data_IF_070615828650
#
_entry.id   IF_070615828650
#
_cell.length_a   1.000
_cell.length_b   1.000
_cell.length_c   1.000
_cell.angle_alpha   90.00
_cell.angle_beta   90.00
_cell.angle_gamma   90.00
#
_symmetry.space_group_name_H-M   'P 1'
#
loop_
_entity.id
_entity.type
_entity.pdbx_description
1 polymer ?
#
# COMPACT_ATOMS: atom_id res chain seq x y z
N UNK A 1 -29.57 2.02 -18.97
CA UNK A 1 -28.42 2.94 -18.71
C UNK A 1 -28.10 2.26 -17.62
N UNK A 2 -26.72 1.64 -17.83
CA UNK A 2 -25.64 0.86 -17.00
C UNK A 2 -25.19 1.79 -16.00
N UNK A 3 -25.70 1.73 -14.70
CA UNK A 3 -25.55 2.95 -13.46
C UNK A 3 -23.74 2.60 -13.59
N UNK A 4 -23.57 3.50 -13.77
CA UNK A 4 -21.92 4.18 -13.76
C UNK A 4 -21.63 4.89 -12.40
N UNK A 5 -20.09 4.53 -11.64
CA UNK A 5 -19.84 5.27 -10.32
C UNK A 5 -19.83 7.20 -11.30
N UNK A 6 -19.35 6.88 -11.97
CA UNK A 6 -19.00 8.72 -12.74
C UNK A 6 -20.59 9.03 -12.37
N UNK A 7 -21.90 8.65 -12.54
CA UNK A 7 -23.11 8.99 -12.38
C UNK A 7 -23.57 9.18 -11.19
N UNK A 8 -22.73 7.91 -10.41
CA UNK A 8 -23.72 7.79 -8.79
C UNK A 8 -23.28 8.97 -8.62
N UNK A 9 -21.97 9.40 -8.39
CA UNK A 9 -20.83 10.76 -7.73
C UNK A 9 -22.21 11.84 -8.22
N UNK A 10 -22.06 11.84 -9.41
CA UNK A 10 -22.62 13.40 -10.02
C UNK A 10 -23.83 13.09 -9.64
N UNK A 11 -24.80 12.55 -9.82
CA UNK A 11 -26.41 12.26 -8.60
C UNK A 11 -26.23 12.91 -7.49
N UNK A 12 -24.91 12.20 -6.83
CA UNK A 12 -24.65 12.56 -5.21
C UNK A 12 -24.57 14.08 -4.75
N UNK A 13 -23.36 14.44 -5.97
CA UNK A 13 -22.90 15.73 -5.75
C UNK A 13 -24.37 16.74 -6.28
N UNK A 14 -24.96 16.69 -7.40
CA UNK A 14 -26.33 17.20 -7.68
C UNK A 14 -27.48 17.02 -6.46
N UNK A 15 -26.82 16.25 -5.26
CA UNK A 15 -27.90 16.15 -4.09
C UNK A 15 -29.07 15.18 -5.20
N UNK A 16 -29.27 14.91 -6.04
CA UNK A 16 -30.33 14.11 -6.86
C UNK A 16 -30.62 12.41 -6.16
N UNK A 17 -29.37 11.91 -5.38
CA UNK A 17 -29.34 10.68 -4.63
C UNK A 17 -28.82 11.11 -3.21
N UNK A 18 -29.48 10.45 -2.77
CA UNK A 18 -28.90 11.06 -1.39
C UNK A 18 -27.75 9.78 -1.18
N UNK A 19 -26.84 10.08 0.16
CA UNK A 19 -25.35 9.51 0.42
C UNK A 19 -25.47 8.12 0.75
N UNK A 20 -26.24 7.42 1.33
CA UNK A 20 -26.75 6.25 1.92
C UNK A 20 -27.28 5.43 0.48
N UNK A 21 -28.59 5.86 -0.29
CA UNK A 21 -28.23 4.96 -2.01
C UNK A 21 -27.46 5.45 -3.22
N UNK A 22 -26.25 6.15 -2.83
CA UNK A 22 -24.78 6.35 -3.37
C UNK A 22 -24.06 4.82 -2.76
N UNK A 23 -23.55 4.53 -1.38
CA UNK A 23 -22.90 4.18 -0.81
C UNK A 23 -23.48 2.53 -1.33
N UNK A 24 -24.51 2.15 -1.37
CA UNK A 24 -25.05 0.94 -1.70
C UNK A 24 -25.41 0.68 -3.23
N UNK A 25 -25.28 1.63 -4.01
CA UNK A 25 -25.52 1.23 -5.13
C UNK A 25 -23.58 1.15 -5.83
N UNK A 26 -22.64 1.92 -5.33
CA UNK A 26 -20.86 1.33 -5.40
C UNK A 26 -21.00 0.11 -4.77
N UNK A 27 -21.52 -0.31 -3.55
CA UNK A 27 -20.97 -1.08 -2.86
C UNK A 27 -21.49 -2.54 -3.73
N UNK A 28 -22.96 -2.21 -4.07
CA UNK A 28 -23.61 -3.31 -5.41
C UNK A 28 -22.41 -3.69 -6.54
N UNK A 29 -22.25 -2.33 -6.60
CA UNK A 29 -21.13 -2.14 -8.24
C UNK A 29 -19.76 -3.09 -7.94
N UNK A 30 -19.49 -2.46 -6.53
CA UNK A 30 -18.02 -3.86 -6.14
C UNK A 30 -18.13 -5.37 -6.58
N UNK A 31 -19.32 -5.80 -5.90
CA UNK A 31 -19.46 -6.99 -5.36
C UNK A 31 -19.58 -7.93 -6.85
N UNK A 32 -20.38 -7.04 -7.71
CA UNK A 32 -21.42 -7.88 -9.03
C UNK A 32 -20.49 -7.54 -10.23
N UNK A 33 -19.46 -6.45 -10.43
CA UNK A 33 -19.14 -5.89 -11.40
C UNK A 33 -17.75 -6.83 -12.15
N UNK A 34 -18.06 -7.12 -13.24
CA UNK A 34 -16.79 -8.35 -13.65
C UNK A 34 -15.79 -7.17 -14.09
N UNK A 35 -16.35 -5.96 -14.39
CA UNK A 35 -15.07 -5.08 -15.01
C UNK A 35 -13.87 -4.35 -14.07
N UNK A 36 -13.06 -4.67 -13.80
CA UNK A 36 -12.08 -4.14 -12.63
C UNK A 36 -11.96 -2.65 -12.88
N UNK A 37 -11.73 -1.89 -13.78
CA UNK A 37 -12.23 -0.57 -13.63
C UNK A 37 -13.30 -0.29 -13.34
N UNK A 38 -14.61 -0.64 -13.51
CA UNK A 38 -15.66 -0.23 -12.92
C UNK A 38 -15.58 -0.55 -11.18
N UNK A 39 -15.14 -1.46 -10.84
CA UNK A 39 -14.79 -1.75 -9.49
C UNK A 39 -14.26 -0.90 -8.58
N UNK A 40 -12.68 -0.56 -9.50
CA UNK A 40 -11.66 0.45 -9.00
C UNK A 40 -12.27 1.60 -8.95
N UNK A 41 -13.37 2.32 -9.94
CA UNK A 41 -14.13 3.38 -10.09
C UNK A 41 -14.73 3.54 -8.60
N UNK A 42 -15.27 2.43 -8.40
CA UNK A 42 -16.26 2.26 -7.19
C UNK A 42 -15.86 2.63 -6.06
N UNK A 43 -14.66 2.02 -5.79
CA UNK A 43 -13.85 1.89 -4.29
C UNK A 43 -13.21 3.59 -4.51
N UNK A 44 -13.06 4.22 -5.46
CA UNK A 44 -12.56 5.70 -5.63
C UNK A 44 -13.41 6.58 -5.23
N UNK A 45 -14.87 6.09 -5.80
CA UNK A 45 -16.11 6.98 -5.69
C UNK A 45 -16.42 7.10 -3.80
N UNK A 46 -16.28 5.83 -3.65
CA UNK A 46 -16.65 6.07 -2.19
C UNK A 46 -15.34 6.65 -0.90
N UNK A 47 -14.61 6.67 -1.47
CA UNK A 47 -13.46 7.29 -1.36
C UNK A 47 -13.45 9.07 -1.04
N UNK A 48 -14.37 9.41 -2.62
CA UNK A 48 -14.87 11.11 -2.74
C UNK A 48 -16.16 11.04 -2.03
N UNK A 49 -17.31 10.57 -1.93
CA UNK A 49 -18.09 11.08 -1.03
C UNK A 49 -17.74 10.96 0.26
N UNK A 50 -16.97 10.95 1.19
CA UNK A 50 -16.32 10.28 2.34
C UNK A 50 -17.30 9.09 2.93
N UNK A 51 -17.58 8.17 2.17
CA UNK A 51 -18.29 6.90 2.64
C UNK A 51 -17.90 6.58 3.93
N UNK A 52 -18.10 6.72 5.24
CA UNK A 52 -17.91 6.82 6.79
C UNK A 52 -18.84 5.84 7.08
N UNK A 53 -18.35 4.54 6.62
CA UNK A 53 -19.73 3.13 7.65
C UNK A 53 -19.54 2.26 7.44
N UNK A 54 -19.56 1.28 8.58
CA UNK A 54 -19.01 0.31 8.83
C UNK A 54 -19.49 -1.00 8.16
N UNK A 55 -20.12 -0.10 6.95
CA UNK A 55 -20.12 -1.52 6.09
C UNK A 55 -19.35 -1.39 4.73
N UNK A 56 -18.92 -0.13 4.60
CA UNK A 56 -18.17 0.17 3.89
C UNK A 56 -16.38 0.24 4.28
N UNK A 57 -16.21 -0.09 5.42
CA UNK A 57 -14.75 -0.58 6.24
C UNK A 57 -14.97 -2.19 6.26
N UNK A 58 -16.45 -2.91 6.44
CA UNK A 58 -16.15 -3.96 6.04
C UNK A 58 -15.98 -5.07 4.78
N UNK A 59 -16.68 -4.03 3.49
CA UNK A 59 -16.43 -4.65 2.15
C UNK A 59 -15.26 -4.63 2.25
N UNK A 60 -14.39 -2.89 2.24
CA UNK A 60 -13.26 -2.59 1.93
C UNK A 60 -11.53 -3.55 2.79
N UNK A 61 -12.29 -4.24 3.71
CA UNK A 61 -11.11 -5.34 4.56
C UNK A 61 -11.37 -6.50 3.69
N UNK A 62 -12.35 -7.06 3.56
CA UNK A 62 -12.46 -8.25 2.67
C UNK A 62 -11.77 -7.70 1.44
N UNK A 63 -12.10 -6.98 0.83
CA UNK A 63 -11.34 -6.74 -0.67
C UNK A 63 -9.71 -6.54 -0.14
N UNK A 64 -9.06 -5.93 0.88
CA UNK A 64 -7.76 -5.87 1.00
C UNK A 64 -7.32 -7.60 1.17
N UNK A 65 -8.25 -8.33 2.11
CA UNK A 65 -7.87 -9.70 2.54
C UNK A 65 -7.76 -10.82 1.06
N UNK A 66 -8.83 -11.06 0.47
CA UNK A 66 -9.14 -12.07 -0.63
C UNK A 66 -9.52 -11.67 -1.83
N UNK A 67 -9.51 -10.25 -2.17
CA UNK A 67 -9.65 -9.75 -3.90
C UNK A 67 -8.18 -10.72 -4.80
N UNK A 68 -8.77 -11.01 -5.41
CA UNK A 68 -7.76 -11.87 -6.67
C UNK A 68 -6.90 -10.44 -7.39
N UNK A 69 -7.13 -9.49 -7.54
CA UNK A 69 -6.61 -8.21 -7.71
C UNK A 69 -5.94 -7.50 -7.36
N UNK A 70 -4.44 -7.13 -7.41
CA UNK A 70 -3.82 -6.59 -6.61
C UNK A 70 -4.21 -5.04 -6.96
N UNK A 71 -4.80 -4.57 -8.16
CA UNK A 71 -5.42 -2.98 -7.83
C UNK A 71 -6.44 -2.70 -7.15
N UNK A 72 -7.35 -3.84 -6.72
CA UNK A 72 -8.61 -3.97 -5.98
C UNK A 72 -7.65 -3.75 -4.37
N UNK A 73 -7.05 -4.73 -4.23
CA UNK A 73 -6.24 -4.31 -2.80
C UNK A 73 -5.76 -3.28 -2.74
N UNK A 74 -4.88 -2.78 -3.77
CA UNK A 74 -4.06 -1.73 -3.27
C UNK A 74 -5.51 -0.39 -2.81
N UNK A 75 -6.10 -0.08 -4.03
CA UNK A 75 -7.41 0.96 -3.64
C UNK A 75 -7.55 1.24 -2.39
N UNK A 76 -8.57 -0.60 -1.96
CA UNK A 76 -9.19 -0.63 -0.20
C UNK A 76 -8.19 -0.41 0.62
N UNK A 77 -7.09 -0.82 0.83
CA UNK A 77 -5.93 -0.58 1.34
C UNK A 77 -5.59 1.27 1.41
N UNK A 78 -5.63 1.83 0.40
CA UNK A 78 -5.62 3.33 0.59
C UNK A 78 -6.68 3.88 0.97
N UNK A 79 -8.13 3.21 0.36
CA UNK A 79 -9.30 3.94 1.20
C UNK A 79 -9.40 3.87 2.21
N UNK A 80 -8.94 2.51 2.86
CA UNK A 80 -8.70 2.25 4.54
C UNK A 80 -7.82 3.31 5.02
N UNK A 81 -6.81 3.80 4.65
CA UNK A 81 -6.03 4.60 5.42
C UNK A 81 -6.27 6.03 5.21
N UNK A 82 -7.68 6.34 4.24
CA UNK A 82 -7.91 7.76 4.19
C UNK A 82 -9.08 8.03 5.15
N UNK A 83 -10.30 7.00 4.89
CA UNK A 83 -11.49 7.13 5.74
C UNK A 83 -11.60 6.47 7.34
N UNK A 84 -10.30 5.65 7.35
CA UNK A 84 -10.64 4.88 8.56
C UNK A 84 -9.29 4.55 9.52
N UNK A 85 -8.21 5.60 9.20
CA UNK A 85 -7.11 5.14 9.55
C UNK A 85 -7.06 5.06 11.16
N UNK A 86 -7.95 5.16 12.12
CA UNK A 86 -8.20 4.90 13.52
C UNK A 86 -8.60 3.11 13.44
N UNK A 87 -8.82 2.39 12.40
CA UNK A 87 -9.53 1.38 12.42
C UNK A 87 -8.08 0.50 11.65
N UNK A 88 -7.23 0.97 11.08
CA UNK A 88 -6.55 0.40 9.78
C UNK A 88 -5.37 -0.29 10.13
N UNK A 89 -5.53 -0.50 11.58
CA UNK A 89 -4.01 -0.78 12.34
C UNK A 89 -4.23 -2.95 12.17
N UNK A 90 -5.11 -3.33 12.31
CA UNK A 90 -5.40 -4.81 12.18
C UNK A 90 -5.17 -5.62 10.43
N UNK A 91 -6.35 -4.90 9.99
CA UNK A 91 -6.06 -5.00 8.63
C UNK A 91 -4.85 -4.94 8.18
N UNK A 92 -4.44 -4.12 8.58
CA UNK A 92 -2.70 -3.66 7.86
C UNK A 92 -1.56 -4.76 8.64
N UNK A 93 -2.15 -5.32 9.95
CA UNK A 93 -1.07 -6.30 10.53
C UNK A 93 -1.38 -7.19 9.53
N UNK A 94 -2.78 -8.19 9.32
CA UNK A 94 -2.56 -8.77 8.71
C UNK A 94 -2.31 -8.77 7.41
N UNK A 95 -2.31 -7.77 6.72
CA UNK A 95 -1.96 -7.73 4.55
C UNK A 95 -0.27 -7.74 4.95
N UNK A 96 -0.04 -7.20 5.48
CA UNK A 96 1.51 -6.74 5.94
C UNK A 96 2.50 -8.47 5.97
N UNK A 97 1.54 -9.31 6.51
CA UNK A 97 1.98 -10.73 6.60
C UNK A 97 2.13 -11.42 5.41
N UNK A 98 0.88 -11.46 4.70
CA UNK A 98 0.09 -12.22 3.50
C UNK A 98 0.18 -11.78 2.09
N UNK A 99 0.35 -10.21 2.25
CA UNK A 99 0.45 -9.99 0.62
C UNK A 99 1.96 -9.95 0.01
N UNK A 100 1.86 -10.03 -1.44
CA UNK A 100 3.35 -10.28 -1.78
C UNK A 100 3.15 -9.36 -3.04
N UNK A 101 2.13 -8.46 -3.54
CA UNK A 101 2.74 -7.10 -4.72
C UNK A 101 3.66 -5.88 -3.26
N UNK A 102 4.54 -5.78 -4.50
CA UNK A 102 5.32 -4.77 -3.95
C UNK A 102 4.53 -3.58 -3.83
N UNK A 103 3.60 -2.85 -4.80
CA UNK A 103 2.58 -1.90 -4.27
C UNK A 103 1.95 -2.23 -3.31
N UNK A 104 1.18 -3.06 -2.84
CA UNK A 104 0.29 -2.85 -1.88
C UNK A 104 0.99 -3.02 -0.76
N UNK A 105 2.36 -3.98 -0.44
CA UNK A 105 3.27 -3.76 0.75
C UNK A 105 3.64 -2.26 1.08
N UNK A 106 4.13 -1.43 0.23
CA UNK A 106 4.52 0.13 0.07
C UNK A 106 3.58 0.90 0.77
N UNK A 107 2.33 0.71 0.24
CA UNK A 107 0.98 1.34 0.77
C UNK A 107 0.52 1.05 2.68
N UNK A 108 0.45 -0.27 2.27
CA UNK A 108 0.67 -0.67 4.22
C UNK A 108 1.49 -0.46 4.60
N UNK A 109 2.55 -0.42 4.39
CA UNK A 109 3.72 0.41 5.45
C UNK A 109 3.44 1.58 5.68
N UNK A 110 3.08 2.62 4.85
CA UNK A 110 2.82 4.09 4.74
C UNK A 110 2.10 4.38 5.42
N UNK A 111 0.64 3.90 5.42
CA UNK A 111 -0.24 3.64 6.73
C UNK A 111 -0.46 3.44 7.97
N UNK A 112 0.57 2.65 8.32
CA UNK A 112 1.11 1.42 9.61
C UNK A 112 2.10 2.95 9.86
N UNK A 113 2.90 3.29 9.19
CA UNK A 113 3.85 4.67 9.42
C UNK A 113 3.23 6.08 9.55
N UNK A 114 1.69 5.87 9.22
CA UNK A 114 0.63 7.31 9.82
C UNK A 114 0.19 7.22 10.76
N UNK A 115 -0.35 5.82 11.36
CA UNK A 115 -0.87 5.29 12.91
C UNK A 115 -0.12 6.01 13.50
N UNK A 116 0.93 5.90 13.73
CA UNK A 116 2.19 6.23 14.79
C UNK A 116 1.62 5.97 15.98
N UNK A 117 0.98 4.42 16.93
CA UNK A 117 1.12 3.76 17.94
C UNK A 117 2.14 3.20 18.22
N UNK A 118 2.27 3.26 19.05
CA UNK A 118 3.33 2.02 19.98
C UNK A 118 3.05 0.52 19.46
N UNK A 119 1.76 -0.02 19.13
CA UNK A 119 1.39 -1.05 18.31
C UNK A 119 1.80 -1.28 16.92
N UNK A 120 1.88 -0.02 16.42
CA UNK A 120 2.49 0.11 14.84
C UNK A 120 3.85 0.09 15.29
N UNK A 121 4.74 1.03 15.90
CA UNK A 121 6.15 0.88 15.77
C UNK A 121 6.70 -0.81 15.85
N UNK A 122 6.11 -0.93 16.87
CA UNK A 122 6.42 -2.62 17.31
C UNK A 122 6.15 -3.57 15.77
N UNK A 123 5.11 -3.46 15.31
CA UNK A 123 4.55 -4.26 14.35
C UNK A 123 6.05 -4.21 13.32
N UNK A 124 6.19 -2.34 13.04
CA UNK A 124 7.22 -1.99 11.93
C UNK A 124 8.92 -2.49 12.36
N UNK A 125 8.58 -2.72 13.54
CA UNK A 125 10.08 -2.97 14.04
C UNK A 125 10.28 -4.20 14.17
N UNK A 126 9.46 -5.54 14.16
CA UNK A 126 9.02 -6.75 13.74
C UNK A 126 9.63 -6.84 12.46
N UNK A 127 9.16 -6.22 11.79
CA UNK A 127 9.11 -6.26 10.23
C UNK A 127 11.06 -5.73 9.78
N UNK A 128 11.16 -5.51 10.61
CA UNK A 128 12.95 -4.43 10.40
C UNK A 128 13.93 -6.31 10.76
N UNK A 129 13.64 -6.47 11.40
CA UNK A 129 13.96 -7.58 12.01
C UNK A 129 14.68 -8.98 11.53
N UNK A 130 13.41 -8.61 10.45
CA UNK A 130 13.08 -10.45 9.26
C UNK A 130 13.89 -9.62 8.13
N UNK A 131 14.24 -8.44 7.97
CA UNK A 131 15.04 -7.94 6.82
C UNK A 131 15.91 -9.02 6.84
N UNK A 132 16.80 -9.62 5.40
CA UNK A 132 17.89 -10.54 5.30
C UNK A 132 18.81 -10.26 5.01
N UNK A 133 18.49 -8.36 4.04
CA UNK A 133 19.23 -8.37 3.05
C UNK A 133 20.73 -7.06 4.09
N UNK A 134 22.36 -8.02 3.63
CA UNK A 134 23.35 -7.88 4.36
C UNK A 134 23.64 -6.31 4.34
N UNK A 135 23.82 -5.92 3.66
CA UNK A 135 24.00 -4.50 3.32
C UNK A 135 23.16 -3.46 4.04
N UNK A 136 21.69 -3.33 4.21
CA UNK A 136 21.04 -3.04 4.80
C UNK A 136 20.93 -3.25 6.17
N UNK A 137 21.39 -4.67 6.65
CA UNK A 137 21.72 -5.03 8.47
C UNK A 137 22.80 -4.36 9.19
N UNK A 138 23.83 -4.19 8.36
CA UNK A 138 25.11 -3.93 8.93
C UNK A 138 24.50 -2.71 8.69
N UNK A 139 23.83 -1.76 7.85
CA UNK A 139 23.49 -0.30 8.36
C UNK A 139 22.62 0.15 8.91
N UNK A 140 21.26 -0.83 9.57
CA UNK A 140 20.73 -0.86 10.75
C UNK A 140 21.13 -1.07 11.85
N UNK A 141 22.28 -2.07 12.17
CA UNK A 141 22.88 -1.75 12.83
C UNK A 141 23.94 -1.16 13.65
N UNK A 142 24.29 -0.36 12.46
CA UNK A 142 25.22 0.77 13.09
C UNK A 142 24.06 2.35 13.49
N UNK A 143 22.77 2.18 13.00
CA UNK A 143 21.61 3.11 13.26
C UNK A 143 21.31 3.20 14.60
N UNK A 144 20.57 1.61 14.97
CA UNK A 144 20.59 1.23 16.48
C UNK A 144 21.41 0.84 17.12
N UNK A 145 22.99 1.44 17.00
CA UNK A 145 24.20 1.06 18.06
C UNK A 145 23.67 3.23 18.37
N UNK A 146 23.57 3.81 17.55
CA UNK A 146 23.75 5.67 17.79
C UNK A 146 22.54 5.94 18.34
N UNK A 147 21.30 5.67 17.98
CA UNK A 147 20.10 5.93 18.71
C UNK A 147 19.64 4.93 19.30
N UNK A 148 18.81 5.28 20.18
CA UNK A 148 17.68 3.92 21.04
C UNK A 148 16.45 3.83 20.19
N UNK A 149 15.97 2.58 20.30
CA UNK A 149 14.63 2.10 19.45
C UNK A 149 13.38 2.89 20.06
N UNK A 150 13.20 3.37 21.28
CA UNK A 150 12.16 4.13 21.38
C UNK A 150 12.69 5.45 20.90
N UNK A 151 13.09 6.15 20.41
CA UNK A 151 13.28 7.40 19.56
C UNK A 151 12.85 7.48 18.22
N UNK A 152 12.64 6.25 17.54
CA UNK A 152 12.53 5.90 15.76
C UNK A 152 10.69 6.19 16.12
N UNK A 153 9.93 7.33 15.46
CA UNK A 153 8.69 7.30 15.19
C UNK A 153 8.38 5.92 13.82
N UNK A 154 7.14 5.83 14.09
CA UNK A 154 6.59 4.44 13.66
C UNK A 154 6.20 4.77 11.69
N UNK A 155 6.91 6.35 11.69
CA UNK A 155 7.13 6.99 9.92
C UNK A 155 8.47 6.55 9.73
N UNK A 156 9.67 6.99 10.47
CA UNK A 156 10.42 6.89 10.40
C UNK A 156 10.56 5.13 9.89
N UNK A 157 10.22 4.24 10.68
CA UNK A 157 10.41 2.72 10.47
C UNK A 157 9.74 2.39 9.07
N UNK A 158 8.68 3.18 8.90
CA UNK A 158 7.77 2.48 7.65
C UNK A 158 8.47 2.88 6.31
N UNK A 159 9.59 4.29 6.49
CA UNK A 159 10.39 4.29 5.71
C UNK A 159 11.18 3.22 5.69
N UNK A 160 12.01 2.83 6.63
CA UNK A 160 13.08 1.81 6.41
C UNK A 160 12.45 0.49 5.39
N UNK A 161 11.71 -0.01 5.97
CA UNK A 161 10.38 -0.81 5.49
C UNK A 161 10.33 -0.56 4.22
N UNK A 162 9.74 0.27 3.73
CA UNK A 162 9.51 0.47 2.11
C UNK A 162 10.61 0.68 1.18
N UNK A 163 11.74 1.03 1.62
CA UNK A 163 13.00 1.19 1.06
C UNK A 163 13.71 -0.38 0.69
N UNK A 164 13.27 -1.24 1.79
CA UNK A 164 14.12 -2.31 2.04
C UNK A 164 12.78 -3.41 1.16
N UNK A 165 11.22 -3.16 0.94
CA UNK A 165 10.83 -3.59 0.27
C UNK A 165 10.83 -3.52 -1.08
N UNK A 166 11.34 -1.95 -1.57
CA UNK A 166 12.11 -1.33 -3.18
C UNK A 166 12.99 -2.36 -3.50
N UNK A 167 14.08 -2.43 -2.67
CA UNK A 167 15.30 -3.72 -2.75
C UNK A 167 14.77 -4.82 -3.35
N UNK A 168 14.41 -5.25 -2.54
CA UNK A 168 13.60 -7.18 -2.62
C UNK A 168 13.05 -6.89 -3.48
N UNK A 169 11.87 -6.11 -3.93
CA UNK A 169 11.32 -6.01 -5.00
C UNK A 169 12.18 -6.03 -6.69
N UNK A 170 13.25 -4.93 -6.62
CA UNK A 170 14.03 -4.95 -7.68
C UNK A 170 14.97 -6.22 -8.04
N UNK A 171 15.27 -6.53 -6.26
CA UNK A 171 16.10 -7.85 -6.73
C UNK A 171 15.96 -8.94 -7.00
N UNK A 172 14.27 -9.46 -6.77
CA UNK A 172 13.53 -10.21 -6.97
C UNK A 172 13.05 -10.61 -8.71
N UNK A 173 13.41 -9.27 -9.36
CA UNK A 173 12.84 -8.86 -10.61
C UNK A 173 14.14 -8.97 -11.75
N UNK A 174 15.04 -8.25 -11.16
CA UNK A 174 16.44 -8.46 -11.89
C UNK A 174 17.80 -8.77 -11.06
N UNK A 175 17.27 -9.71 -10.70
CA UNK A 175 18.92 -10.49 -9.81
C UNK A 175 19.17 -9.10 -8.58
N UNK A 176 20.86 -9.60 -8.43
CA UNK A 176 21.28 -8.32 -7.53
C UNK A 176 21.39 -7.19 -8.45
N UNK A 177 21.31 -5.80 -7.25
CA UNK A 177 21.43 -4.90 -7.93
C UNK A 177 22.70 -4.05 -6.97
N UNK A 178 22.79 -3.36 -7.23
CA UNK A 178 23.93 -2.29 -6.58
C UNK A 178 23.21 -1.12 -6.17
N UNK A 179 23.49 -0.82 -5.01
CA UNK A 179 23.13 0.59 -4.33
C UNK A 179 24.03 0.64 -2.93
N UNK A 180 23.45 1.84 -2.23
CA UNK A 180 24.39 2.21 -1.18
C UNK A 180 23.53 2.74 -0.26
N UNK A 181 23.42 2.68 0.88
CA UNK A 181 22.33 2.96 2.41
C UNK A 181 23.06 3.58 3.25
N UNK A 182 22.44 4.37 3.64
CA UNK A 182 22.75 5.28 4.92
C UNK A 182 21.52 5.30 6.11
N UNK A 183 21.89 4.99 7.35
CA UNK A 183 20.36 5.59 8.36
C UNK A 183 19.53 4.37 7.96
N UNK A 184 19.38 3.32 6.74
CA UNK A 184 18.76 2.15 6.73
C UNK A 184 17.70 2.94 5.39
N UNK A 185 18.30 3.50 4.85
CA UNK A 185 17.60 4.70 3.74
C UNK A 185 18.77 4.50 2.62
N UNK A 186 17.57 3.93 1.42
CA UNK A 186 18.62 3.90 0.40
C UNK A 186 18.86 5.39 -0.64
N UNK A 187 19.81 6.03 -0.95
CA UNK A 187 20.45 6.87 -1.11
C UNK A 187 21.15 6.91 -2.49
N UNK A 188 21.29 6.19 -3.03
CA UNK A 188 21.69 5.85 -4.52
C UNK A 188 21.57 4.54 -5.05
N UNK A 189 21.06 4.32 -6.15
CA UNK A 189 20.95 2.78 -6.58
C UNK A 189 21.23 2.88 -8.24
N UNK A 190 22.17 1.95 -8.10
CA UNK A 190 22.52 1.78 -9.74
C UNK A 190 21.80 0.63 -10.20
N UNK A 191 21.42 0.79 -11.71
CA UNK A 191 20.72 0.22 -12.55
C UNK A 191 21.12 -0.13 -13.87
N UNK A 192 22.61 0.34 -13.58
CA UNK A 192 23.43 0.23 -15.35
C UNK A 192 23.91 -1.46 -15.02
N UNK A 193 23.90 -1.94 -14.52
CA UNK A 193 23.94 -4.00 -14.96
C UNK A 193 22.84 -4.63 -15.34
N UNK A 194 21.66 -3.80 -14.86
CA UNK A 194 20.40 -4.39 -14.92
C UNK A 194 19.98 -4.03 -16.60
N UNK A 195 20.37 -3.32 -16.89
CA UNK A 195 20.05 -3.08 -18.52
C UNK A 195 21.36 -4.06 -19.31
N UNK A 196 22.32 -4.34 -18.85
CA UNK A 196 23.07 -5.33 -19.77
C UNK A 196 22.56 -6.93 -19.78
N UNK A 197 21.78 -7.29 -19.05
CA UNK A 197 21.21 -8.89 -18.80
C UNK A 197 20.11 -9.15 -19.73
N UNK A 198 19.12 -8.21 -20.00
CA UNK A 198 18.05 -8.61 -21.01
C UNK A 198 17.70 -7.15 -21.39
N UNK A 199 17.44 -7.41 -23.19
CA UNK A 199 17.10 -6.50 -24.10
C UNK A 199 16.42 -5.13 -23.33
N UNK A 200 17.28 -4.30 -22.93
CA UNK A 200 17.50 -2.96 -22.10
C UNK A 200 16.78 -2.11 -22.67
N UNK A 201 15.10 -2.04 -23.69
CA UNK A 201 14.44 -1.09 -23.79
C UNK A 201 12.93 -1.78 -23.57
N UNK A 202 12.93 -2.77 -23.23
CA UNK A 202 11.13 -3.31 -22.65
C UNK A 202 10.78 -3.42 -21.68
N UNK A 203 12.00 -2.80 -20.17
CA UNK A 203 11.93 -2.82 -18.96
C UNK A 203 11.95 -1.57 -18.25
N UNK A 204 12.58 -0.72 -19.34
CA UNK A 204 12.60 0.86 -18.52
C UNK A 204 10.89 0.92 -18.71
N UNK A 205 10.12 0.80 -19.77
CA UNK A 205 8.07 0.86 -20.02
C UNK A 205 7.44 0.22 -18.97
N UNK A 206 8.20 -1.03 -18.40
CA UNK A 206 7.74 -1.00 -16.75
C UNK A 206 8.05 -0.93 -15.43
N UNK A 207 8.32 0.31 -15.69
CA UNK A 207 8.22 1.70 -14.00
C UNK A 207 6.96 1.63 -13.69
N UNK A 208 6.19 1.63 -12.98
CA UNK A 208 5.33 2.31 -12.58
C UNK A 208 5.41 4.08 -12.55
N UNK A 209 4.81 4.46 -13.39
CA UNK A 209 4.61 6.12 -13.29
C UNK A 209 4.90 6.52 -11.43
#
# INVERSE_FOLDING_TARGET
MELSPKLINKNYKNKTLDKISAINQLISIIDNSDNLDTRIESINTLSQIDAKSNDVFTLLENLLISDSHESIRFNSINVIGKLFLDNALEPMRWALKHEESLKCLLAISKILGKIDTPQSKSLLFNKIKKIRNEKIIENLNLLFKKRDLESFSSFELSRIIENYFIVAGLEKRFGQINFKVKEGLIYELDLSDVSSHVFGWTILNKFPD
#
